data_IF_213981407457
#
_entry.id   IF_213981407457
#
_cell.length_a   1.000
_cell.length_b   1.000
_cell.length_c   1.000
_cell.angle_alpha   90.00
_cell.angle_beta   90.00
_cell.angle_gamma   90.00
#
_symmetry.space_group_name_H-M   'P 1'
#
loop_
_entity.id
_entity.type
_entity.pdbx_description
1 polymer ?
#
# COMPACT_ATOMS: atom_id res chain seq x y z
N UNK A 1 12.38 20.62 -1.81
CA UNK A 1 12.56 19.51 -1.54
C UNK A 1 12.26 18.44 -1.82
N UNK A 2 13.70 17.84 -3.09
CA UNK A 2 13.10 16.85 -3.63
C UNK A 2 13.75 15.65 -3.23
N UNK A 3 12.36 15.17 -2.52
CA UNK A 3 12.38 13.65 -1.97
C UNK A 3 11.62 12.78 -3.53
N UNK A 4 12.32 11.67 -3.28
CA UNK A 4 12.09 10.43 -4.09
C UNK A 4 10.44 10.30 -4.24
N UNK A 5 9.53 9.86 -5.12
CA UNK A 5 8.18 9.64 -5.17
C UNK A 5 8.33 7.98 -4.96
N UNK A 6 7.44 7.57 -3.60
CA UNK A 6 7.55 5.94 -3.56
C UNK A 6 5.88 5.20 -3.67
N UNK A 7 5.85 4.48 -4.36
CA UNK A 7 4.69 3.81 -4.06
C UNK A 7 4.56 2.42 -3.96
N UNK A 8 3.81 1.83 -3.01
CA UNK A 8 3.96 0.79 -2.79
C UNK A 8 2.25 0.25 -3.21
N UNK A 9 2.21 -1.08 -3.68
CA UNK A 9 1.29 -1.60 -3.94
C UNK A 9 1.09 -3.17 -3.64
N UNK A 10 -0.29 -3.42 -2.93
CA UNK A 10 -0.63 -4.56 -3.10
C UNK A 10 -1.73 -5.34 -4.01
N UNK A 11 -1.33 -6.42 -4.33
CA UNK A 11 -2.95 -7.39 -5.12
C UNK A 11 -3.15 -8.62 -4.38
N UNK A 12 -4.69 -8.21 -3.99
CA UNK A 12 -5.71 -9.62 -3.72
C UNK A 12 -6.21 -10.29 -4.79
N UNK A 13 -6.22 -11.34 -4.56
CA UNK A 13 -7.15 -12.13 -5.36
C UNK A 13 -8.04 -13.05 -4.15
N UNK A 14 -9.21 -13.45 -5.65
CA UNK A 14 -10.49 -13.94 -4.81
C UNK A 14 -11.31 -13.25 -3.38
N UNK A 15 -11.43 -12.32 -4.35
CA UNK A 15 -12.45 -10.84 -3.86
C UNK A 15 -13.82 -11.33 -4.26
N UNK A 16 -14.53 -11.23 -3.19
CA UNK A 16 -16.20 -11.57 -3.14
C UNK A 16 -16.52 -10.97 -2.32
N UNK A 17 -18.36 -11.13 -2.41
CA UNK A 17 -19.61 -10.65 -1.63
C UNK A 17 -19.27 -9.62 -0.44
N UNK A 18 -18.31 -10.45 0.69
CA UNK A 18 -17.69 -10.30 1.29
C UNK A 18 -16.50 -9.79 1.82
N UNK A 19 -15.41 -9.60 1.16
CA UNK A 19 -14.34 -9.55 1.18
C UNK A 19 -14.28 -8.09 1.23
N UNK A 20 -12.96 -7.39 2.14
CA UNK A 20 -12.84 -6.52 2.54
C UNK A 20 -11.10 -6.11 2.88
N UNK A 21 -10.59 -5.14 2.27
CA UNK A 21 -9.04 -4.93 2.51
C UNK A 21 -8.57 -3.31 3.27
N UNK A 22 -7.77 -3.02 3.41
CA UNK A 22 -7.27 -1.69 3.98
C UNK A 22 -6.03 -2.14 4.55
N UNK A 23 -5.19 -0.96 3.87
CA UNK A 23 -3.64 -0.08 4.80
C UNK A 23 -4.31 -0.09 6.17
N UNK A 24 -3.70 -0.34 7.26
CA UNK A 24 -3.80 0.13 8.95
C UNK A 24 -2.42 1.35 8.65
N UNK A 25 -1.37 1.14 8.17
CA UNK A 25 -0.30 2.32 8.51
C UNK A 25 1.19 1.52 7.57
N UNK A 26 1.16 2.51 7.18
CA UNK A 26 2.44 2.87 6.23
C UNK A 26 3.62 3.49 6.76
N UNK A 27 4.65 2.98 6.81
CA UNK A 27 5.68 2.94 7.93
C UNK A 27 7.38 3.21 6.90
N UNK A 28 7.94 4.25 7.08
CA UNK A 28 9.35 4.28 6.24
C UNK A 28 10.09 4.59 7.42
N UNK A 29 11.06 3.76 7.61
CA UNK A 29 12.12 3.80 8.54
C UNK A 29 11.71 3.99 9.67
N UNK A 30 10.05 2.97 10.50
CA UNK A 30 9.24 3.15 11.61
C UNK A 30 8.53 4.87 11.91
N UNK A 31 8.79 5.14 10.79
CA UNK A 31 7.84 6.57 10.61
C UNK A 31 6.91 6.52 9.85
N UNK A 32 5.68 7.02 10.58
CA UNK A 32 4.61 6.64 9.96
C UNK A 32 4.00 7.46 8.63
N UNK A 33 3.84 7.31 7.54
CA UNK A 33 3.52 8.28 6.29
C UNK A 33 2.09 7.95 5.75
N UNK A 34 1.53 9.44 5.50
CA UNK A 34 0.25 9.62 5.22
C UNK A 34 0.52 9.15 3.40
N UNK A 35 -0.15 8.13 3.40
CA UNK A 35 -0.79 8.13 1.25
C UNK A 35 -1.02 9.40 0.69
N UNK A 36 -0.78 9.63 -0.78
CA UNK A 36 -1.41 10.59 -1.25
C UNK A 36 -2.60 10.83 -1.88
N UNK A 37 -3.24 11.85 -1.34
CA UNK A 37 -4.51 12.13 -2.28
C UNK A 37 -4.60 11.49 -3.45
N UNK A 38 -6.02 10.46 -3.60
CA UNK A 38 -5.86 9.49 -4.43
C UNK A 38 -5.48 8.20 -4.35
N UNK A 39 -4.75 7.73 -3.30
CA UNK A 39 -4.37 6.44 -3.79
C UNK A 39 -5.16 5.79 -3.29
N UNK A 40 -5.75 4.29 -3.47
CA UNK A 40 -6.49 3.50 -3.13
C UNK A 40 -6.26 2.61 -1.66
N UNK A 41 -6.41 2.95 -0.66
CA UNK A 41 -6.25 2.51 1.03
C UNK A 41 -6.92 1.76 1.29
N UNK A 42 -8.00 1.14 0.89
CA UNK A 42 -9.27 0.50 0.83
C UNK A 42 -9.83 -0.11 -0.24
N UNK A 43 -10.38 -1.33 -0.12
CA UNK A 43 -11.41 -1.75 -0.79
C UNK A 43 -12.74 -2.91 -0.56
N UNK A 44 -13.74 -2.68 -0.70
CA UNK A 44 -14.53 -3.42 0.16
C UNK A 44 -15.64 -3.77 -0.91
N UNK A 45 -16.15 -5.13 -0.76
CA UNK A 45 -17.03 -5.93 -1.93
C UNK A 45 -16.62 -5.64 -3.69
N UNK A 46 -15.39 -5.95 -3.78
CA UNK A 46 -14.97 -6.17 -5.35
C UNK A 46 -15.37 -7.15 -5.51
N UNK A 47 -15.70 -7.77 -6.95
CA UNK A 47 -15.37 -9.28 -7.23
C UNK A 47 -14.36 -9.31 -7.73
N UNK A 48 -13.24 -10.22 -7.79
CA UNK A 48 -12.17 -10.59 -8.18
C UNK A 48 -11.09 -10.17 -8.19
N UNK A 49 -9.94 -9.59 -8.80
CA UNK A 49 -8.52 -8.74 -8.48
C UNK A 49 -8.67 -7.47 -7.83
N UNK A 50 -8.04 -7.27 -6.68
CA UNK A 50 -7.73 -5.89 -5.76
C UNK A 50 -6.45 -5.48 -6.21
N UNK A 51 -6.50 -4.44 -6.17
CA UNK A 51 -5.56 -3.50 -5.97
C UNK A 51 -5.42 -2.05 -5.20
N UNK A 52 -4.65 -2.59 -3.97
CA UNK A 52 -4.55 -1.41 -3.09
C UNK A 52 -2.86 -0.44 -3.27
N UNK A 53 -2.96 0.64 -3.23
CA UNK A 53 -2.14 1.53 -3.47
C UNK A 53 -1.98 2.69 -2.96
N UNK A 54 -0.51 3.07 -2.32
CA UNK A 54 -0.47 3.93 -1.59
C UNK A 54 1.38 4.44 -2.18
N UNK A 55 0.93 6.13 -2.83
CA UNK A 55 2.08 6.56 -2.86
C UNK A 55 1.96 7.83 -1.82
N UNK A 56 3.83 7.73 -1.75
CA UNK A 56 3.99 8.40 -0.51
C UNK A 56 5.28 9.31 -0.66
N UNK A 57 5.85 10.65 -0.03
CA UNK A 57 7.15 10.92 -1.02
C UNK A 57 8.40 10.34 0.12
N UNK A 58 9.23 10.02 0.48
CA UNK A 58 10.74 9.69 0.72
C UNK A 58 11.60 10.53 0.89
N UNK A 59 12.38 10.87 1.88
CA UNK A 59 13.45 11.67 1.62
C UNK A 59 14.26 11.37 1.21
N UNK A 60 15.39 12.03 0.34
CA UNK A 60 16.48 12.04 -0.72
C UNK A 60 17.77 11.81 0.44
N UNK A 61 17.81 11.75 1.47
CA UNK A 61 18.80 11.55 2.98
C UNK A 61 18.81 9.97 2.80
N UNK A 62 17.95 9.17 2.82
CA UNK A 62 18.01 7.18 3.28
C UNK A 62 18.57 6.82 1.71
N UNK A 63 19.73 6.42 2.30
CA UNK A 63 20.61 5.67 1.40
C UNK A 63 20.40 3.85 1.43
N UNK A 64 19.42 3.90 2.47
CA UNK A 64 18.62 2.44 2.85
C UNK A 64 17.23 2.92 3.60
N UNK A 65 16.38 2.56 2.61
CA UNK A 65 15.06 2.96 3.61
C UNK A 65 14.53 1.55 3.41
N UNK A 66 13.58 0.89 4.68
CA UNK A 66 12.62 0.16 4.51
C UNK A 66 11.07 0.72 4.79
N UNK A 67 10.18 -0.09 3.98
CA UNK A 67 8.70 0.24 3.96
C UNK A 67 8.04 -0.84 4.70
N UNK A 68 7.75 -0.88 5.48
CA UNK A 68 6.88 -1.60 6.39
C UNK A 68 5.63 -1.39 6.39
N UNK A 69 4.77 -2.02 5.46
CA UNK A 69 3.00 -1.99 5.40
C UNK A 69 2.01 -2.83 6.32
N UNK A 70 1.17 -2.67 7.29
CA UNK A 70 0.49 -3.32 7.98
C UNK A 70 -1.33 -3.60 7.31
N UNK A 71 -1.66 -4.58 6.64
CA UNK A 71 -2.72 -4.64 6.11
C UNK A 71 -3.71 -5.63 6.89
N UNK A 72 -4.81 -5.09 6.84
CA UNK A 72 -6.19 -5.69 6.86
C UNK A 72 -7.22 -6.43 6.20
N UNK A 73 -7.05 -7.66 6.15
CA UNK A 73 -8.18 -8.34 5.44
C UNK A 73 -8.77 -9.51 5.63
N UNK A 74 -9.63 -9.23 4.74
CA UNK A 74 -10.80 -10.50 4.90
C UNK A 74 -11.42 -11.34 3.62
N UNK A 75 -11.43 -12.39 3.96
CA UNK A 75 -11.59 -12.85 2.65
C UNK A 75 -11.55 -12.74 1.60
N UNK A 76 -9.85 -12.68 1.49
CA UNK A 76 -8.74 -12.39 0.53
C UNK A 76 -7.83 -13.30 0.35
N UNK A 77 -6.84 -13.89 -0.66
CA UNK A 77 -5.50 -13.53 -0.38
C UNK A 77 -4.60 -12.52 -1.00
N UNK A 78 -3.48 -12.55 0.09
CA UNK A 78 -2.50 -11.23 -0.73
C UNK A 78 -1.60 -13.21 -1.98
N UNK A 79 -1.87 -11.98 -3.06
CA UNK A 79 -0.99 -12.40 -3.77
C UNK A 79 0.30 -11.70 -4.41
N UNK A 80 0.87 -10.91 -4.50
CA UNK A 80 1.96 -9.71 -4.79
C UNK A 80 2.07 -8.46 -4.24
N UNK A 81 3.12 -7.97 -3.88
CA UNK A 81 3.21 -7.10 -3.50
C UNK A 81 4.87 -6.00 -4.62
N UNK A 82 4.40 -4.90 -4.64
CA UNK A 82 5.19 -4.25 -5.96
C UNK A 82 5.75 -2.78 -4.70
N UNK A 83 6.64 -2.17 -4.61
CA UNK A 83 7.40 -1.34 -4.53
C UNK A 83 7.94 -0.41 -5.84
N UNK A 84 7.63 0.39 -6.08
CA UNK A 84 7.86 1.23 -6.72
C UNK A 84 8.37 2.85 -6.84
N UNK A 85 9.72 3.09 -7.27
CA UNK A 85 10.46 4.51 -6.51
C UNK A 85 10.75 5.19 -7.58
N UNK A 86 10.45 6.29 -8.05
CA UNK A 86 10.46 7.50 -9.17
C UNK A 86 11.50 8.50 -8.68
#
# INVERSE_FOLDING_TARGET
MVGKEVRFKAHFLGSHDDSKVSFLSVMLNETPVACRTGSKTESRFEDGEVTLDCGFTAPAATATASVKVSISLHHLQLDKTELVVD
#
